data_IF_153841644515
#
_entry.id   IF_153841644515
#
_cell.length_a   1.000
_cell.length_b   1.000
_cell.length_c   1.000
_cell.angle_alpha   90.00
_cell.angle_beta   90.00
_cell.angle_gamma   90.00
#
_symmetry.space_group_name_H-M   'P 1'
#
loop_
_entity.id
_entity.type
_entity.pdbx_description
1 polymer ?
#
# COMPACT_ATOMS: atom_id res chain seq x y z
N UNK A 1 18.11 -49.03 60.95
CA UNK A 1 17.13 -49.05 61.89
C UNK A 1 17.05 -47.22 62.23
N UNK A 2 16.45 -46.48 62.38
CA UNK A 2 16.16 -44.70 62.82
C UNK A 2 17.42 -43.98 61.77
N UNK A 3 16.88 -43.33 61.46
CA UNK A 3 15.88 -41.86 61.22
C UNK A 3 16.20 -40.60 62.00
N UNK A 4 16.29 -39.32 61.48
CA UNK A 4 16.44 -37.85 62.16
C UNK A 4 17.28 -37.28 61.27
N UNK A 5 16.88 -36.44 60.19
CA UNK A 5 16.24 -35.37 60.23
C UNK A 5 17.32 -34.39 60.58
N UNK A 6 17.35 -32.89 59.53
CA UNK A 6 17.76 -31.84 59.56
C UNK A 6 17.57 -30.96 58.10
N UNK A 7 16.59 -29.83 58.17
CA UNK A 7 15.75 -29.52 57.25
C UNK A 7 15.85 -28.29 57.57
N UNK A 8 16.83 -27.51 57.32
CA UNK A 8 17.29 -25.84 57.97
C UNK A 8 18.13 -25.54 57.39
N UNK A 9 18.28 -25.33 55.70
CA UNK A 9 19.49 -24.78 55.24
C UNK A 9 18.67 -23.91 54.27
N UNK A 10 17.80 -23.73 53.97
CA UNK A 10 17.20 -23.19 52.31
C UNK A 10 16.19 -22.14 52.75
N UNK A 11 16.67 -21.49 53.67
CA UNK A 11 16.03 -19.96 53.80
C UNK A 11 16.98 -18.96 54.07
N UNK A 12 17.45 -18.04 53.17
CA UNK A 12 18.24 -16.82 53.52
C UNK A 12 18.31 -16.24 51.81
N UNK A 13 17.07 -16.04 51.67
CA UNK A 13 17.10 -15.12 50.57
C UNK A 13 15.96 -13.65 50.84
N UNK A 14 16.53 -12.69 51.54
CA UNK A 14 16.02 -11.19 51.41
C UNK A 14 17.31 -10.44 51.95
N UNK A 15 17.42 -9.43 51.89
CA UNK A 15 18.48 -7.98 52.24
C UNK A 15 20.10 -8.41 52.57
N UNK A 16 20.70 -7.47 51.15
CA UNK A 16 21.16 -5.97 51.36
C UNK A 16 21.87 -5.88 49.89
N UNK A 17 21.18 -4.40 49.43
CA UNK A 17 21.22 -3.48 49.30
C UNK A 17 22.97 -3.22 48.32
N UNK A 18 22.10 -2.62 47.37
CA UNK A 18 23.31 -1.60 46.55
C UNK A 18 24.60 -1.92 45.06
N UNK A 19 24.35 -1.93 43.95
CA UNK A 19 25.36 -1.64 43.06
C UNK A 19 24.78 -1.83 41.49
N UNK A 20 24.64 -0.45 41.15
CA UNK A 20 24.49 -0.18 39.74
C UNK A 20 25.51 -0.92 38.70
N UNK A 21 24.92 -1.26 38.07
CA UNK A 21 25.33 -0.97 36.46
C UNK A 21 25.09 -1.56 35.16
N UNK A 22 24.13 -0.29 34.41
CA UNK A 22 23.47 -0.36 32.88
C UNK A 22 23.91 -1.17 32.20
N UNK A 23 22.87 -2.14 32.57
CA UNK A 23 22.45 -2.62 30.93
C UNK A 23 21.24 -2.03 30.04
N UNK A 24 21.60 -1.24 29.59
CA UNK A 24 20.04 -0.78 28.60
C UNK A 24 19.58 -1.71 27.71
N UNK A 25 18.02 -2.02 28.32
CA UNK A 25 17.45 -2.60 27.12
C UNK A 25 16.81 -1.64 26.54
N UNK A 26 16.78 -2.10 25.14
CA UNK A 26 16.40 -1.76 23.52
C UNK A 26 14.72 -1.19 24.09
N UNK A 27 14.07 -0.25 23.78
CA UNK A 27 12.96 0.00 23.97
C UNK A 27 11.58 -0.62 22.88
N UNK A 28 11.37 -1.76 23.57
CA UNK A 28 10.61 -1.68 23.17
C UNK A 28 8.92 -1.05 22.75
N UNK A 29 8.68 -0.22 21.93
CA UNK A 29 7.92 1.09 21.43
C UNK A 29 6.82 0.46 22.73
N UNK A 30 5.79 0.90 23.46
CA UNK A 30 4.61 0.76 24.36
C UNK A 30 3.48 1.34 23.82
N UNK A 31 3.01 0.65 22.66
CA UNK A 31 1.72 0.87 21.75
C UNK A 31 0.61 0.86 23.06
N UNK A 32 -0.34 2.03 22.73
CA UNK A 32 -1.41 1.99 23.62
C UNK A 32 -2.66 2.10 22.49
N UNK A 33 -3.54 0.86 22.82
CA UNK A 33 -5.05 1.39 22.38
C UNK A 33 -5.52 2.33 23.28
N UNK A 34 -6.14 3.00 22.54
CA UNK A 34 -7.04 4.25 23.39
C UNK A 34 -7.62 4.79 22.25
N UNK A 35 -9.12 5.16 22.85
CA UNK A 35 -10.23 5.96 22.27
C UNK A 35 -9.56 7.29 22.01
N UNK A 36 -9.64 7.61 20.85
CA UNK A 36 -9.37 8.81 20.15
C UNK A 36 -9.92 10.16 20.64
N UNK A 37 -9.39 10.26 21.86
CA UNK A 37 -10.67 11.55 22.38
C UNK A 37 -9.95 12.84 21.44
N UNK A 38 -10.48 13.67 20.88
CA UNK A 38 -10.26 14.31 20.04
C UNK A 38 -9.13 15.18 20.09
N UNK A 39 -8.40 15.31 19.45
CA UNK A 39 -7.48 16.37 19.90
C UNK A 39 -7.55 17.70 20.24
N UNK A 40 -7.01 18.20 21.02
CA UNK A 40 -7.00 19.09 22.01
C UNK A 40 -6.51 20.32 21.08
N UNK A 41 -7.67 21.08 20.76
CA UNK A 41 -7.77 22.73 20.36
C UNK A 41 -6.42 23.05 19.61
N UNK A 42 -5.21 22.89 20.35
CA UNK A 42 -3.94 23.32 20.10
C UNK A 42 -3.40 22.05 18.86
N UNK A 43 -3.23 21.11 18.55
CA UNK A 43 -2.89 20.54 17.51
C UNK A 43 -3.82 20.41 16.52
N UNK A 44 -3.28 21.29 15.13
CA UNK A 44 -3.30 21.49 13.78
C UNK A 44 -3.65 20.53 13.29
N UNK A 45 -2.14 19.57 13.57
CA UNK A 45 -1.99 17.95 12.81
C UNK A 45 -1.84 17.32 13.49
N UNK A 46 -2.40 16.21 12.67
CA UNK A 46 -2.23 14.31 13.24
C UNK A 46 -0.70 13.76 12.79
N UNK A 47 -0.64 12.65 12.97
CA UNK A 47 0.67 11.90 13.12
C UNK A 47 0.05 10.88 12.96
N UNK A 48 0.36 9.93 11.85
CA UNK A 48 0.20 8.82 11.23
C UNK A 48 0.99 8.06 10.80
N UNK A 49 1.33 6.91 11.15
CA UNK A 49 2.35 5.78 10.39
C UNK A 49 1.61 4.31 10.31
N UNK A 50 1.88 4.02 8.51
CA UNK A 50 1.30 2.91 8.13
C UNK A 50 1.85 2.54 7.70
N UNK A 51 2.27 1.18 8.19
CA UNK A 51 3.40 0.01 7.73
C UNK A 51 4.70 0.21 8.01
N UNK A 52 5.10 1.66 9.01
CA UNK A 52 5.95 2.28 8.97
C UNK A 52 6.46 3.37 7.85
N UNK A 53 5.01 3.97 7.11
CA UNK A 53 5.53 5.17 6.22
C UNK A 53 4.75 6.38 7.26
N UNK A 54 5.71 7.45 7.30
CA UNK A 54 5.40 8.71 7.89
C UNK A 54 4.48 9.25 7.19
N UNK A 55 3.18 10.55 8.13
CA UNK A 55 2.31 11.15 7.32
C UNK A 55 2.00 12.04 8.42
N UNK A 56 2.21 13.26 7.82
CA UNK A 56 1.75 14.17 8.52
C UNK A 56 0.16 15.03 7.74
N UNK A 57 -0.96 15.05 7.96
CA UNK A 57 -2.26 15.80 8.35
C UNK A 57 -2.73 16.38 8.80
N UNK A 58 -4.62 16.80 8.46
CA UNK A 58 -5.00 17.83 9.21
C UNK A 58 -6.11 16.89 9.75
N UNK A 59 -7.09 17.06 10.75
CA UNK A 59 -8.31 16.73 11.11
C UNK A 59 -8.99 16.83 9.72
N UNK A 60 -9.40 18.11 9.46
CA UNK A 60 -10.24 18.72 8.54
C UNK A 60 -10.14 17.94 7.25
N UNK A 61 -8.73 16.96 6.89
CA UNK A 61 -8.51 16.19 5.57
C UNK A 61 -9.20 14.74 6.12
N UNK A 62 -9.20 14.06 7.27
CA UNK A 62 -9.17 12.83 7.74
C UNK A 62 -11.00 12.78 7.72
N UNK A 63 -11.47 14.14 8.39
CA UNK A 63 -12.91 13.78 8.21
C UNK A 63 -14.02 14.25 6.97
N UNK A 64 -13.29 15.05 6.11
CA UNK A 64 -13.55 15.75 5.07
C UNK A 64 -14.81 15.10 4.21
N UNK A 65 -14.53 14.08 3.99
CA UNK A 65 -15.06 12.39 3.65
C UNK A 65 -15.86 11.42 4.22
N UNK A 66 -16.95 10.76 4.07
CA UNK A 66 -17.53 9.78 4.75
C UNK A 66 -16.68 8.12 4.17
N UNK A 67 -15.42 8.18 5.11
CA UNK A 67 -14.41 6.74 5.14
C UNK A 67 -13.97 6.39 5.90
N UNK A 68 -13.53 5.22 5.89
CA UNK A 68 -12.76 4.36 7.82
C UNK A 68 -12.07 5.46 8.22
N UNK A 69 -11.06 6.42 7.99
CA UNK A 69 -10.43 6.99 8.57
C UNK A 69 -11.36 8.32 9.62
N UNK A 70 -12.38 8.64 8.62
CA UNK A 70 -13.21 9.72 9.43
C UNK A 70 -13.87 8.65 10.48
N UNK A 71 -14.03 7.62 10.48
CA UNK A 71 -14.42 6.92 11.67
C UNK A 71 -13.44 6.52 12.58
N UNK A 72 -12.27 6.11 12.24
CA UNK A 72 -11.12 5.88 13.14
C UNK A 72 -10.94 7.63 13.98
N UNK A 73 -11.35 8.61 13.75
CA UNK A 73 -10.79 9.81 14.13
C UNK A 73 -11.88 10.69 14.54
N UNK A 74 -13.46 10.11 14.72
CA UNK A 74 -14.51 10.24 14.95
C UNK A 74 -14.70 10.02 16.91
N UNK A 75 -13.44 9.12 17.37
CA UNK A 75 -13.54 7.94 18.64
C UNK A 75 -14.72 7.29 18.62
N UNK A 76 -15.34 7.30 17.43
CA UNK A 76 -16.14 5.98 17.42
C UNK A 76 -15.56 4.40 17.27
N UNK A 77 -14.06 4.40 16.92
CA UNK A 77 -13.03 3.32 16.61
C UNK A 77 -11.93 2.91 17.76
N UNK A 78 -11.46 1.96 18.07
CA UNK A 78 -10.12 2.15 19.05
C UNK A 78 -8.93 2.57 17.75
N UNK A 79 -8.05 3.04 18.32
CA UNK A 79 -6.79 3.72 17.53
C UNK A 79 -5.18 2.99 18.23
N UNK A 80 -4.36 2.44 17.62
CA UNK A 80 -3.25 2.38 18.23
C UNK A 80 -2.74 3.54 18.12
N UNK A 81 -1.70 3.96 19.29
CA UNK A 81 -1.31 5.28 19.65
C UNK A 81 0.09 4.81 19.76
N UNK A 82 1.53 5.14 19.69
CA UNK A 82 2.71 5.48 20.19
C UNK A 82 3.16 6.36 21.33
N UNK A 83 3.74 5.90 22.02
CA UNK A 83 4.51 7.12 22.99
C UNK A 83 4.69 8.36 22.38
N UNK A 84 5.07 8.45 21.02
CA UNK A 84 5.10 9.65 20.44
C UNK A 84 4.11 10.38 19.90
N UNK A 85 3.11 9.61 20.29
CA UNK A 85 1.73 10.24 19.34
C UNK A 85 0.93 9.92 18.00
N UNK A 86 2.23 8.91 17.47
CA UNK A 86 1.78 8.21 15.77
C UNK A 86 0.35 7.25 16.25
N UNK A 87 -0.11 7.50 15.69
CA UNK A 87 -1.39 6.76 14.96
C UNK A 87 -1.26 5.84 14.00
N UNK A 88 -1.09 4.13 14.42
CA UNK A 88 -0.55 3.35 13.85
C UNK A 88 -1.56 2.56 12.92
N UNK A 89 -1.47 2.38 11.94
CA UNK A 89 -2.05 1.78 10.78
C UNK A 89 -1.55 0.34 9.83
N UNK A 90 -1.53 -0.66 10.40
CA UNK A 90 -1.03 -1.90 10.35
C UNK A 90 -1.79 -2.45 7.93
N UNK A 91 -1.02 -1.69 7.27
CA UNK A 91 -1.53 -1.05 6.10
C UNK A 91 -0.24 -0.74 5.30
N UNK A 92 0.18 -1.05 4.41
CA UNK A 92 1.23 -0.40 3.23
C UNK A 92 1.19 0.94 3.22
N UNK A 93 1.90 1.45 3.48
CA UNK A 93 2.34 3.20 3.42
C UNK A 93 2.11 3.02 1.95
N UNK A 94 2.71 2.45 1.22
CA UNK A 94 3.13 3.15 -0.46
C UNK A 94 2.47 3.58 -0.86
N UNK A 95 1.13 3.90 -1.15
CA UNK A 95 -0.40 4.32 -2.04
C UNK A 95 -1.01 5.21 -0.70
N UNK A 96 -0.62 5.77 0.25
CA UNK A 96 -1.31 6.16 1.20
C UNK A 96 -1.05 7.19 1.02
N UNK A 97 0.40 7.87 0.50
CA UNK A 97 -0.08 9.39 -0.25
C UNK A 97 -1.40 9.63 -1.00
N UNK A 98 -1.49 9.13 -2.10
CA UNK A 98 -2.38 9.22 -3.06
C UNK A 98 -3.47 9.08 -2.57
N UNK A 99 -3.81 8.34 -1.54
CA UNK A 99 -5.50 8.27 -0.66
C UNK A 99 -5.67 9.58 -0.23
N UNK A 100 -4.33 9.92 0.69
CA UNK A 100 -4.57 11.48 1.26
C UNK A 100 -4.30 12.30 0.21
N UNK A 101 -3.85 12.41 -0.55
CA UNK A 101 -4.17 13.85 -2.14
C UNK A 101 -5.27 13.74 -2.31
N UNK A 102 -6.12 12.41 -2.46
CA UNK A 102 -7.37 12.50 -3.12
C UNK A 102 -8.44 12.83 -1.98
N UNK A 103 -7.89 12.36 -0.60
CA UNK A 103 -8.83 13.37 0.58
C UNK A 103 -9.09 15.00 0.50
N UNK A 104 -7.94 15.13 -0.02
CA UNK A 104 -7.02 16.80 0.22
C UNK A 104 -8.28 17.79 -1.04
N UNK A 105 -7.80 17.34 -2.19
CA UNK A 105 -8.29 17.48 -3.34
C UNK A 105 -9.50 16.93 -4.26
N UNK A 106 -9.69 15.79 -3.60
CA UNK A 106 -10.96 15.28 -4.46
C UNK A 106 -10.85 14.47 -5.44
N UNK A 107 -9.58 14.43 -6.03
CA UNK A 107 -9.33 13.86 -7.38
C UNK A 107 -7.35 13.48 -7.06
N UNK A 108 -7.05 12.83 -7.81
CA UNK A 108 -5.54 12.19 -7.89
C UNK A 108 -4.73 11.20 -9.52
N UNK A 109 -3.76 11.78 -9.61
CA UNK A 109 -3.71 11.38 -10.86
C UNK A 109 -3.11 9.62 -10.30
N UNK A 110 -4.23 8.83 -11.30
CA UNK A 110 -3.86 7.59 -11.21
C UNK A 110 -2.54 7.10 -12.08
N UNK A 111 -1.82 5.98 -11.49
CA UNK A 111 -0.86 5.14 -11.98
C UNK A 111 -0.44 5.02 -13.07
N UNK A 112 0.13 4.85 -13.81
CA UNK A 112 0.50 4.60 -15.01
C UNK A 112 0.72 3.05 -15.32
N UNK A 113 0.57 2.22 -14.42
CA UNK A 113 0.79 0.66 -14.84
C UNK A 113 -0.51 -0.06 -13.75
N UNK A 114 -1.12 -1.19 -14.47
CA UNK A 114 -2.33 -1.59 -13.88
C UNK A 114 -2.17 -2.29 -12.63
N UNK A 115 -0.88 -3.09 -12.81
CA UNK A 115 -0.63 -3.35 -11.45
C UNK A 115 -0.64 -2.32 -9.82
N UNK A 116 0.12 -0.62 -10.36
CA UNK A 116 -0.28 -0.24 -9.40
C UNK A 116 -1.73 0.27 -9.09
N UNK A 117 -2.15 0.69 -10.19
CA UNK A 117 -4.07 1.06 -10.14
C UNK A 117 -4.54 -0.22 -9.29
N UNK A 118 -4.11 -1.56 -9.42
CA UNK A 118 -4.73 -2.53 -8.59
C UNK A 118 -4.39 -2.57 -6.67
N UNK A 119 -2.93 -2.13 -7.04
CA UNK A 119 -2.76 -2.19 -5.77
C UNK A 119 -3.33 -0.73 -4.57
N UNK A 120 -3.51 0.50 -5.62
CA UNK A 120 -4.23 1.72 -5.25
C UNK A 120 -5.43 1.17 -5.05
N UNK A 121 -6.21 0.38 -5.97
CA UNK A 121 -7.68 0.25 -5.69
C UNK A 121 -7.76 -0.75 -3.97
N UNK A 122 -6.65 -1.37 -3.74
CA UNK A 122 -6.90 -2.37 -2.55
C UNK A 122 -7.04 -1.38 -1.59
N UNK A 123 -6.14 -0.16 -1.76
CA UNK A 123 -5.96 0.74 -0.29
C UNK A 123 -7.48 1.18 -0.26
N UNK A 124 -7.70 1.61 -1.44
CA UNK A 124 -8.72 2.68 -1.49
C UNK A 124 -10.37 2.16 -1.51
N UNK A 125 -9.95 0.34 -1.21
CA UNK A 125 -11.38 -0.09 -0.54
C UNK A 125 -11.14 -0.35 0.75
N UNK A 126 -9.99 -0.56 1.24
CA UNK A 126 -9.93 -0.52 2.76
C UNK A 126 -10.32 0.43 3.55
N UNK A 127 -10.31 1.43 2.94
CA UNK A 127 -10.04 3.27 3.72
C UNK A 127 -11.26 3.21 3.47
N UNK A 128 -12.17 2.62 2.46
CA UNK A 128 -14.10 2.98 1.96
C UNK A 128 -13.90 4.37 1.58
N UNK A 129 -12.95 4.86 0.30
CA UNK A 129 -12.95 6.06 -0.40
C UNK A 129 -13.53 5.64 -2.00
N UNK A 130 -14.70 5.24 -1.52
CA UNK A 130 -15.59 5.44 -2.61
C UNK A 130 -15.46 6.05 -4.19
N UNK A 131 -15.30 7.11 -4.09
CA UNK A 131 -15.02 7.74 -5.26
C UNK A 131 -13.67 7.40 -6.06
N UNK A 132 -12.53 7.16 -5.32
CA UNK A 132 -11.35 6.57 -5.63
C UNK A 132 -11.54 5.52 -6.33
N UNK A 133 -12.26 4.50 -5.42
CA UNK A 133 -12.36 3.25 -6.15
C UNK A 133 -13.21 2.82 -7.34
N UNK A 134 -13.84 3.98 -7.78
CA UNK A 134 -14.39 3.95 -9.04
C UNK A 134 -13.98 4.11 -9.79
N UNK A 135 -13.22 5.66 -9.69
CA UNK A 135 -12.28 6.03 -10.40
C UNK A 135 -10.67 5.10 -11.26
N UNK A 136 -10.18 4.30 -9.95
CA UNK A 136 -9.55 3.18 -10.04
C UNK A 136 -10.44 1.76 -10.92
N UNK A 137 -11.19 1.81 -10.76
CA UNK A 137 -11.92 0.66 -11.67
C UNK A 137 -12.34 0.99 -13.05
N UNK A 138 -12.64 2.08 -13.49
CA UNK A 138 -12.67 2.62 -14.86
C UNK A 138 -11.48 2.92 -15.33
N UNK A 139 -10.70 3.37 -14.81
CA UNK A 139 -9.45 3.18 -15.29
C UNK A 139 -8.53 1.68 -15.77
N UNK A 140 -8.87 0.73 -15.09
CA UNK A 140 -8.66 -0.80 -15.40
C UNK A 140 -9.48 -1.26 -16.25
N UNK A 141 -10.84 -1.01 -16.45
CA UNK A 141 -11.84 -1.55 -17.47
C UNK A 141 -11.12 -0.37 -18.60
N UNK A 142 -11.00 0.38 -18.91
CA UNK A 142 -10.32 1.12 -19.98
C UNK A 142 -9.27 0.72 -20.66
N UNK A 143 -7.95 0.72 -19.61
CA UNK A 143 -6.47 -0.32 -20.38
C UNK A 143 -6.78 -1.49 -20.33
N UNK A 144 -7.98 -2.06 -20.38
CA UNK A 144 -8.25 -3.59 -21.38
C UNK A 144 -8.23 -3.42 -22.82
N UNK A 145 -8.39 -2.04 -23.20
CA UNK A 145 -8.35 -1.79 -24.87
C UNK A 145 -7.31 -1.72 -24.37
N UNK A 146 -6.58 -2.53 -25.40
CA UNK A 146 -4.53 -2.96 -25.86
C UNK A 146 -5.06 -1.86 -26.65
N UNK A 147 -4.06 -0.86 -27.14
CA UNK A 147 -3.10 -0.24 -27.28
C UNK A 147 -2.34 -0.44 -27.69
N UNK A 148 -1.90 -1.08 -29.46
CA UNK A 148 -0.50 -2.14 -29.54
C UNK A 148 0.58 -1.10 -29.28
N UNK A 149 1.55 -1.22 -28.31
CA UNK A 149 2.66 -0.42 -28.76
C UNK A 149 3.24 -0.37 -29.90
N UNK A 150 2.99 -1.26 -31.28
CA UNK A 150 3.06 -1.00 -32.20
C UNK A 150 2.01 -1.17 -33.40
N UNK A 151 1.55 -0.47 -34.29
CA UNK A 151 0.74 -0.88 -35.22
C UNK A 151 1.38 -1.92 -36.38
N UNK A 152 1.38 -3.04 -36.78
CA UNK A 152 1.73 -3.65 -38.19
C UNK A 152 1.43 -3.38 -38.72
N UNK A 153 1.44 -3.30 -40.08
CA UNK A 153 0.23 -2.88 -41.21
C UNK A 153 0.66 -3.85 -42.05
N UNK A 154 -0.79 -4.53 -42.49
CA UNK A 154 -0.55 -5.56 -43.58
C UNK A 154 -1.04 -5.38 -44.70
N UNK A 155 -0.28 -5.67 -45.44
CA UNK A 155 0.15 -5.49 -46.83
C UNK A 155 -0.37 -6.55 -47.50
N UNK A 156 -1.45 -6.37 -48.47
CA UNK A 156 -1.90 -7.24 -49.28
C UNK A 156 -1.63 -7.33 -51.00
N UNK A 157 -1.07 -5.77 -51.21
CA UNK A 157 -0.73 -6.00 -52.26
C UNK A 157 0.56 -5.74 -52.78
N UNK A 158 1.44 -6.03 -53.74
CA UNK A 158 2.95 -5.65 -53.99
C UNK A 158 2.70 -4.31 -54.58
N UNK A 159 1.84 -3.28 -55.06
CA UNK A 159 2.34 -2.02 -55.09
C UNK A 159 1.78 -0.84 -53.80
N UNK A 160 1.43 -1.89 -52.72
CA UNK A 160 1.27 -1.18 -51.25
C UNK A 160 2.64 -1.18 -51.17
N UNK A 161 2.71 -2.19 -50.67
CA UNK A 161 4.31 -2.63 -50.66
C UNK A 161 5.42 -1.87 -50.95
N UNK A 162 5.42 -1.27 -52.09
CA UNK A 162 6.61 -0.62 -53.09
C UNK A 162 6.31 1.00 -52.36
N UNK A 163 4.78 1.40 -52.50
CA UNK A 163 4.98 2.48 -52.03
C UNK A 163 5.44 2.97 -50.28
N UNK A 164 4.99 1.55 -49.44
CA UNK A 164 5.15 1.99 -48.61
C UNK A 164 6.63 2.24 -47.96
N UNK A 165 8.06 1.18 -49.01
CA UNK A 165 9.54 1.15 -48.32
C UNK A 165 9.83 2.38 -48.93
N UNK A 166 8.95 2.81 -50.78
CA UNK A 166 10.05 4.22 -50.90
C UNK A 166 9.70 5.07 -50.14
N UNK A 167 8.40 5.31 -49.13
CA UNK A 167 8.08 6.43 -48.54
C UNK A 167 8.83 6.50 -47.07
N UNK A 168 9.45 5.61 -46.72
CA UNK A 168 9.87 5.00 -45.45
C UNK A 168 11.52 5.51 -45.43
N UNK A 169 11.96 6.41 -44.50
CA UNK A 169 13.60 6.96 -44.32
C UNK A 169 14.40 6.00 -43.41
N UNK A 170 13.22 5.14 -42.97
CA UNK A 170 13.72 3.96 -42.32
C UNK A 170 13.92 2.80 -42.20
N UNK A 171 14.84 1.54 -41.84
CA UNK A 171 15.04 0.54 -42.50
C UNK A 171 13.54 -0.21 -42.08
N UNK A 172 13.04 -1.04 -42.61
CA UNK A 172 11.93 -2.12 -42.85
C UNK A 172 12.18 -3.30 -42.83
N UNK A 173 11.92 -3.85 -41.76
CA UNK A 173 11.53 -5.24 -41.83
C UNK A 173 10.15 -5.77 -42.16
N UNK A 174 10.33 -7.17 -43.27
CA UNK A 174 8.94 -7.51 -43.86
C UNK A 174 9.26 -8.71 -43.48
N UNK A 175 7.73 -9.04 -42.60
CA UNK A 175 7.46 -10.14 -41.97
C UNK A 175 6.42 -10.56 -43.18
N UNK A 176 7.15 -11.84 -43.76
CA UNK A 176 6.18 -12.27 -44.51
C UNK A 176 5.28 -13.74 -43.70
N UNK A 177 3.89 -13.71 -43.76
CA UNK A 177 3.09 -14.71 -42.99
C UNK A 177 2.46 -15.20 -44.19
N UNK A 178 2.83 -16.70 -44.40
CA UNK A 178 2.26 -17.83 -45.16
C UNK A 178 0.98 -18.29 -44.54
N UNK A 179 -0.27 -18.35 -44.85
CA UNK A 179 -1.51 -18.67 -44.14
C UNK A 179 -2.01 -19.91 -45.00
N UNK A 180 -1.15 -20.94 -46.07
CA UNK A 180 -1.59 -21.95 -46.65
C UNK A 180 -0.50 -23.13 -45.98
N UNK A 181 -0.06 -23.13 -45.02
CA UNK A 181 0.38 -24.57 -44.65
C UNK A 181 0.35 -25.08 -43.10
N UNK A 182 -1.25 -25.12 -42.94
CA UNK A 182 -1.32 -25.06 -41.05
C UNK A 182 -1.97 -26.97 -41.18
N UNK A 183 -1.63 -27.25 -42.14
CA UNK A 183 -2.31 -28.76 -42.65
C UNK A 183 -1.15 -29.77 -41.68
N UNK A 184 -0.24 -29.25 -41.01
CA UNK A 184 0.36 -30.48 -39.96
C UNK A 184 1.01 -29.78 -38.63
N UNK A 185 0.18 -29.69 -37.77
CA UNK A 185 0.77 -29.13 -36.52
C UNK A 185 -0.27 -30.18 -35.25
N UNK A 186 0.88 -31.27 -35.06
CA UNK A 186 1.08 -31.91 -33.67
C UNK A 186 -0.68 -32.12 -33.25
N UNK A 187 -0.85 -32.96 -33.70
CA UNK A 187 -1.55 -33.97 -32.29
C UNK A 187 -1.37 -35.45 -32.25
N UNK A 188 -0.42 -35.71 -31.11
CA UNK A 188 -0.19 -37.03 -30.93
C UNK A 188 -0.40 -37.23 -29.70
#
# INVERSE_FOLDING_TARGET
MKVGTDLDQFRNLEERMSGESAVSPVPAASTRTTSFKGASPSSKYVKLNVGGALYYTTMQTLTKQDTMLKAMFSGRMEVLTDSEGWILIDRCGKHFGAVLNYLRDGAVPLPETNREIEELLAEAKYYLVQGLVEECQAALQQKETYEPFCKVPVITSNKEEQRLIATSNKPAVKLLYNRSNNKYSYTR
#
